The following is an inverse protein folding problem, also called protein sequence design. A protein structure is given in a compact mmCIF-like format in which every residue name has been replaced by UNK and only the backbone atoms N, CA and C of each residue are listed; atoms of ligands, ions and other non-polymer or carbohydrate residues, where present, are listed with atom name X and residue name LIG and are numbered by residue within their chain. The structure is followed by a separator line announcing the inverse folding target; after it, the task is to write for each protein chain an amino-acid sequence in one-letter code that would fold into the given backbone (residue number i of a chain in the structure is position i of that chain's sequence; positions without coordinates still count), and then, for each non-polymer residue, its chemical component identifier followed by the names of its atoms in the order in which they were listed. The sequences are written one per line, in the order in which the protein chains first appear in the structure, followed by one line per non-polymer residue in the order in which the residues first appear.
data_IF_121195663394
#
_entry.id   IF_121195663394
#
_cell.length_a   1.000
_cell.length_b   1.000
_cell.length_c   1.000
_cell.angle_alpha   90.00
_cell.angle_beta   90.00
_cell.angle_gamma   90.00
#
_symmetry.space_group_name_H-M   'P 1'
#
loop_
_entity.id
_entity.type
_entity.pdbx_description
1 polymer ?
#
# COMPACT_ATOMS: atom_id res chain seq x y z
N UNK A 1 12.33 -31.64 15.01
CA UNK A 1 12.75 -31.73 13.61
C UNK A 1 12.63 -31.87 12.54
N UNK A 2 11.28 -32.39 12.28
CA UNK A 2 10.94 -31.98 10.88
C UNK A 2 10.50 -30.56 10.46
N UNK A 3 9.70 -29.82 11.27
CA UNK A 3 9.71 -28.25 11.44
C UNK A 3 11.01 -27.76 10.94
N UNK A 4 11.79 -27.51 11.15
CA UNK A 4 13.15 -27.44 10.66
C UNK A 4 13.97 -27.84 9.26
N UNK A 5 13.20 -29.17 8.77
CA UNK A 5 13.90 -29.62 7.85
C UNK A 5 12.72 -29.39 6.96
N UNK A 6 11.45 -29.34 6.86
CA UNK A 6 10.46 -28.54 6.16
C UNK A 6 11.11 -26.84 5.58
N UNK A 7 11.43 -26.31 6.96
CA UNK A 7 11.49 -24.67 6.74
C UNK A 7 12.75 -24.32 6.03
N UNK A 8 13.89 -26.03 5.90
CA UNK A 8 14.77 -25.11 5.18
C UNK A 8 14.83 -25.79 3.20
N UNK A 9 13.81 -26.05 3.62
CA UNK A 9 13.19 -25.92 1.87
C UNK A 9 13.49 -24.89 0.91
N UNK A 10 14.01 -24.60 -0.03
CA UNK A 10 14.33 -23.57 -0.84
C UNK A 10 12.91 -22.65 -1.46
N UNK A 11 12.64 -21.75 -1.04
CA UNK A 11 11.02 -20.93 -1.16
C UNK A 11 11.39 -20.46 -2.97
N UNK A 12 12.63 -20.24 -3.05
CA UNK A 12 12.73 -19.90 -4.88
C UNK A 12 12.51 -20.91 -5.63
N UNK A 13 12.59 -21.81 -4.87
CA UNK A 13 12.55 -23.34 -5.74
C UNK A 13 11.15 -23.34 -5.70
N UNK A 14 10.78 -23.39 -5.08
CA UNK A 14 8.86 -23.75 -4.77
C UNK A 14 8.23 -22.72 -5.57
N UNK A 15 8.62 -21.90 -5.20
CA UNK A 15 7.72 -20.73 -6.16
C UNK A 15 7.67 -21.11 -7.51
N UNK A 16 9.19 -21.51 -8.24
CA UNK A 16 9.31 -21.82 -9.37
C UNK A 16 8.62 -22.69 -9.83
N UNK A 17 8.22 -23.74 -9.13
CA UNK A 17 7.11 -25.29 -8.68
C UNK A 17 5.58 -24.70 -9.31
N UNK A 18 5.80 -23.68 -8.34
CA UNK A 18 4.37 -23.13 -8.50
C UNK A 18 3.93 -22.26 -9.68
N UNK A 19 5.10 -22.47 -10.41
CA UNK A 19 4.88 -21.48 -11.89
C UNK A 19 5.00 -19.74 -11.93
N UNK A 20 5.86 -19.44 -10.76
CA UNK A 20 6.03 -18.42 -10.28
C UNK A 20 7.36 -17.72 -11.46
N UNK A 21 7.48 -16.93 -11.96
CA UNK A 21 8.51 -16.37 -12.93
C UNK A 21 9.41 -15.53 -11.72
N UNK A 22 11.14 -15.60 -11.63
CA UNK A 22 11.30 -14.72 -10.94
C UNK A 22 12.15 -13.58 -12.14
N UNK A 23 11.95 -12.57 -11.35
CA UNK A 23 12.73 -11.62 -12.10
C UNK A 23 13.65 -10.47 -11.06
N UNK A 24 14.73 -9.70 -11.22
CA UNK A 24 15.49 -9.56 -10.73
C UNK A 24 14.78 -8.23 -10.10
N UNK A 25 15.00 -8.08 -8.24
CA UNK A 25 14.10 -6.99 -7.44
C UNK A 25 15.47 -6.09 -6.72
N UNK A 26 16.76 -6.70 -6.98
CA UNK A 26 17.49 -5.69 -6.29
C UNK A 26 18.43 -7.13 -5.77
N UNK A 27 19.98 -6.65 -4.62
CA UNK A 27 20.37 -7.74 -4.45
C UNK A 27 20.11 -8.94 -3.36
N UNK A 28 19.22 -8.31 -2.86
CA UNK A 28 18.53 -9.43 -1.57
C UNK A 28 17.39 -10.36 -1.81
N UNK A 29 16.23 -9.88 -2.88
CA UNK A 29 14.99 -9.76 -3.13
C UNK A 29 15.18 -10.13 -4.57
N UNK A 30 14.08 -10.94 -4.56
CA UNK A 30 13.48 -11.66 -5.76
C UNK A 30 12.47 -11.26 -6.01
N UNK A 31 11.56 -10.63 -6.74
CA UNK A 31 10.46 -10.19 -7.27
C UNK A 31 9.80 -11.25 -8.32
N UNK A 32 8.47 -12.12 -7.83
CA UNK A 32 8.17 -12.76 -8.91
C UNK A 32 6.84 -12.36 -9.70
N UNK A 33 7.25 -12.40 -11.22
CA UNK A 33 6.32 -11.45 -12.20
C UNK A 33 5.21 -12.07 -11.46
N UNK A 34 4.11 -10.67 -12.22
CA UNK A 34 2.60 -11.08 -12.40
C UNK A 34 1.58 -11.51 -10.98
N UNK A 35 2.66 -11.93 -9.88
CA UNK A 35 2.15 -12.18 -8.77
C UNK A 35 1.54 -11.23 -7.58
N UNK A 36 1.37 -9.76 -8.21
CA UNK A 36 0.65 -8.69 -7.30
C UNK A 36 1.85 -8.34 -6.23
N UNK A 37 2.99 -8.42 -6.29
CA UNK A 37 4.27 -7.99 -5.33
C UNK A 37 4.52 -9.22 -4.22
N UNK A 38 4.52 -9.92 -4.72
CA UNK A 38 5.67 -11.07 -4.04
C UNK A 38 7.10 -11.32 -4.23
N UNK A 39 8.05 -11.39 -3.18
CA UNK A 39 8.88 -11.08 -3.42
C UNK A 39 9.75 -12.25 -2.15
N UNK A 40 10.88 -12.91 -2.82
CA UNK A 40 11.61 -14.15 -2.11
C UNK A 40 12.80 -13.15 -1.51
N UNK A 41 13.19 -13.69 -0.63
CA UNK A 41 14.25 -13.18 0.14
C UNK A 41 15.81 -14.32 0.52
N UNK A 42 16.01 -14.89 -0.24
CA UNK A 42 16.70 -16.33 -0.68
C UNK A 42 17.97 -16.34 0.15
N UNK A 43 18.16 -15.55 0.49
CA UNK A 43 19.29 -15.38 1.79
C UNK A 43 18.84 -15.93 3.33
N UNK A 44 18.04 -15.54 3.24
CA UNK A 44 16.93 -15.90 4.58
C UNK A 44 16.12 -17.01 4.21
N UNK A 45 16.06 -17.17 2.96
CA UNK A 45 14.72 -18.03 2.88
C UNK A 45 13.63 -17.90 3.45
N UNK A 46 13.07 -16.50 3.39
CA UNK A 46 11.86 -15.82 3.26
C UNK A 46 10.97 -15.44 2.11
N UNK A 47 9.67 -15.51 2.09
CA UNK A 47 8.65 -14.25 1.52
C UNK A 47 7.96 -13.36 1.96
N UNK A 48 8.00 -12.42 1.02
CA UNK A 48 7.00 -11.21 2.02
C UNK A 48 5.65 -10.78 0.62
N UNK A 49 4.68 -10.71 0.57
CA UNK A 49 3.58 -9.91 -0.18
C UNK A 49 3.37 -8.54 0.38
N UNK A 50 3.96 -7.81 -0.97
CA UNK A 50 3.76 -6.57 -0.45
C UNK A 50 2.01 -5.94 -0.74
N UNK A 51 1.57 -6.55 -1.56
CA UNK A 51 -0.06 -6.28 -2.15
C UNK A 51 -0.95 -7.44 -2.24
N UNK A 52 -2.36 -6.82 -2.85
CA UNK A 52 -2.78 -8.26 -3.12
C UNK A 52 -3.80 -8.38 -1.60
N UNK A 53 -5.08 -9.86 -2.19
CA UNK A 53 -5.42 -10.22 -1.02
C UNK A 53 -4.74 -10.53 0.01
N UNK A 54 -3.16 -11.20 -0.16
CA UNK A 54 -2.18 -11.48 1.06
C UNK A 54 -1.67 -10.51 0.95
N UNK A 55 -1.79 -8.96 1.30
CA UNK A 55 -1.03 -8.07 1.72
C UNK A 55 -0.53 -8.42 3.11
N UNK A 56 0.74 -8.43 3.57
CA UNK A 56 1.04 -8.39 4.55
C UNK A 56 1.98 -9.54 5.16
N UNK A 57 0.95 -10.56 4.09
CA UNK A 57 1.63 -12.34 4.54
C UNK A 57 3.26 -12.00 3.95
N UNK A 58 3.73 -13.05 4.90
CA UNK A 58 5.19 -13.53 5.35
C UNK A 58 5.49 -14.83 6.24
N UNK A 59 6.76 -15.13 5.69
CA UNK A 59 7.13 -16.06 5.55
C UNK A 59 7.89 -17.03 5.57
N UNK A 60 8.18 -18.39 6.10
CA UNK A 60 9.29 -19.31 5.81
C UNK A 60 8.69 -20.40 4.68
N UNK A 61 9.43 -21.45 4.10
CA UNK A 61 8.63 -22.26 2.85
C UNK A 61 7.48 -23.18 3.72
N UNK A 62 7.05 -23.21 5.31
CA UNK A 62 5.76 -23.45 5.08
C UNK A 62 4.98 -22.68 5.02
N UNK A 63 5.09 -21.76 5.53
CA UNK A 63 4.01 -20.38 5.16
C UNK A 63 3.56 -20.31 3.97
N UNK A 64 4.37 -20.72 2.74
CA UNK A 64 4.91 -20.42 1.69
C UNK A 64 3.52 -21.24 0.74
N UNK A 65 3.64 -22.78 1.60
CA UNK A 65 3.07 -23.94 0.72
C UNK A 65 1.74 -23.73 1.60
N UNK A 66 1.42 -23.57 2.90
CA UNK A 66 0.17 -23.10 3.68
C UNK A 66 -0.53 -21.99 2.63
N UNK A 67 -0.13 -21.13 2.08
CA UNK A 67 -0.65 -20.30 1.24
C UNK A 67 -1.23 -20.27 -0.12
N UNK A 68 0.03 -21.35 -0.75
CA UNK A 68 -0.51 -21.52 -2.27
C UNK A 68 -1.37 -22.79 -2.11
N UNK A 69 -1.39 -23.69 -1.26
CA UNK A 69 -2.44 -25.03 -1.51
C UNK A 69 -3.61 -24.89 -0.71
N UNK A 70 -3.61 -23.97 0.54
CA UNK A 70 -4.89 -23.94 1.68
C UNK A 70 -4.51 -25.08 2.55
N UNK A 71 -3.37 -25.55 2.71
CA UNK A 71 -2.97 -26.86 3.59
C UNK A 71 -3.21 -25.84 5.10
N UNK A 72 -3.22 -26.75 6.00
CA UNK A 72 -2.98 -26.63 7.79
C UNK A 72 -1.19 -26.72 7.89
N UNK A 73 -0.68 -26.20 8.86
CA UNK A 73 0.40 -26.81 8.81
C UNK A 73 1.07 -27.48 9.40
N UNK A 74 0.49 -28.54 9.61
CA UNK A 74 0.91 -30.20 9.49
C UNK A 74 1.08 -30.52 8.44
N UNK A 75 -0.07 -30.54 7.54
CA UNK A 75 -0.42 -30.86 6.13
C UNK A 75 0.72 -29.98 5.10
N UNK A 76 1.03 -28.96 5.49
CA UNK A 76 1.88 -28.57 4.63
C UNK A 76 3.85 -29.24 4.92
N UNK A 77 4.30 -28.92 6.63
CA UNK A 77 4.73 -30.17 7.25
C UNK A 77 5.18 -30.86 6.46
N UNK A 78 4.61 -31.94 6.28
CA UNK A 78 4.55 -33.16 6.30
C UNK A 78 4.80 -33.42 4.32
N UNK A 79 3.93 -32.57 3.41
CA UNK A 79 4.28 -32.24 1.87
C UNK A 79 5.90 -31.83 2.09
N UNK A 80 6.19 -30.60 2.48
CA UNK A 80 7.42 -30.26 2.24
C UNK A 80 8.93 -31.46 2.66
N UNK A 81 8.65 -32.69 3.29
CA UNK A 81 9.58 -33.50 3.90
C UNK A 81 9.24 -34.95 3.28
N UNK A 82 8.18 -34.64 2.21
CA UNK A 82 7.86 -35.81 1.82
C UNK A 82 7.06 -37.33 2.37
N UNK A 83 6.52 -37.08 3.56
CA UNK A 83 5.57 -38.29 4.01
C UNK A 83 4.19 -37.96 3.54
N UNK A 84 3.79 -38.92 3.14
CA UNK A 84 2.37 -39.00 3.06
C UNK A 84 1.65 -38.82 4.29
N UNK A 85 0.68 -37.61 4.17
CA UNK A 85 0.06 -37.43 5.36
C UNK A 85 -1.31 -38.15 4.69
N UNK A 86 -2.20 -38.75 5.83
CA UNK A 86 -3.21 -39.14 5.78
C UNK A 86 -4.27 -37.84 6.20
N UNK A 87 -4.99 -37.07 5.40
CA UNK A 87 -5.96 -36.06 5.66
C UNK A 87 -7.24 -36.73 7.09
N UNK A 88 -6.12 -36.47 8.66
CA UNK A 88 -7.63 -36.70 9.21
C UNK A 88 -8.02 -35.67 8.70
N UNK A 89 -9.60 -35.47 8.66
CA UNK A 89 -10.69 -34.60 8.40
C UNK A 89 -11.08 -33.76 9.66
N UNK A 90 -10.11 -33.00 9.85
CA UNK A 90 -10.44 -31.54 10.53
C UNK A 90 -11.11 -30.62 9.95
N UNK A 91 -12.31 -30.61 9.97
CA UNK A 91 -13.55 -29.61 9.64
C UNK A 91 -12.24 -28.04 9.34
N UNK A 92 -12.36 -27.69 7.96
CA UNK A 92 -11.92 -26.67 7.75
C UNK A 92 -12.49 -25.52 8.61
N UNK A 93 -11.61 -24.83 9.67
CA UNK A 93 -12.88 -23.58 10.53
C UNK A 93 -12.25 -22.82 9.25
N UNK A 94 -13.24 -22.38 8.56
CA UNK A 94 -13.32 -20.95 7.67
C UNK A 94 -12.82 -19.94 8.08
N UNK A 95 -11.43 -19.66 8.01
CA UNK A 95 -10.66 -18.71 7.99
C UNK A 95 -11.24 -17.38 8.61
N UNK A 96 -11.78 -16.97 9.70
CA UNK A 96 -12.47 -15.88 9.79
C UNK A 96 -11.55 -14.58 9.96
N UNK A 97 -11.99 -14.00 8.84
CA UNK A 97 -11.33 -12.88 8.43
C UNK A 97 -11.02 -11.71 9.68
N UNK A 98 -10.31 -11.94 10.23
CA UNK A 98 -10.32 -10.80 11.85
C UNK A 98 -10.68 -9.51 11.56
N UNK A 99 -11.59 -9.07 12.19
CA UNK A 99 -12.45 -7.80 12.12
C UNK A 99 -10.76 -7.13 12.27
N UNK A 100 -10.72 -5.90 11.16
CA UNK A 100 -10.03 -4.92 11.19
C UNK A 100 -9.90 -4.26 12.54
N UNK A 101 -8.70 -4.10 13.32
CA UNK A 101 -8.68 -3.09 14.49
C UNK A 101 -9.25 -1.71 13.87
N UNK A 102 -10.34 -0.90 15.02
CA UNK A 102 -10.56 0.20 14.39
C UNK A 102 -9.36 1.28 14.53
N UNK A 103 -9.68 2.21 13.10
CA UNK A 103 -8.76 3.39 12.36
C UNK A 103 -8.26 4.68 14.36
N UNK A 104 -7.44 4.02 14.48
CA UNK A 104 -6.76 4.74 15.95
C UNK A 104 -6.02 6.49 14.87
N UNK A 105 -6.73 7.66 15.09
CA UNK A 105 -6.18 8.89 14.53
C UNK A 105 -5.55 9.23 15.37
N UNK A 106 -4.11 9.54 14.93
CA UNK A 106 -3.26 10.55 15.97
C UNK A 106 -3.90 11.30 16.22
N UNK A 107 -3.37 12.05 17.36
CA UNK A 107 -3.80 13.14 18.31
C UNK A 107 -3.68 14.50 17.41
N UNK A 108 -4.60 15.56 17.13
CA UNK A 108 -4.40 16.77 16.02
C UNK A 108 -3.56 18.26 16.49
N UNK A 109 -2.56 18.23 16.32
CA UNK A 109 -2.07 19.78 17.00
C UNK A 109 -3.21 20.47 17.09
N UNK A 110 -2.89 21.50 17.71
CA UNK A 110 -3.77 23.13 18.46
C UNK A 110 -3.32 23.64 16.77
N UNK A 111 -2.43 23.85 16.09
CA UNK A 111 -2.10 24.39 14.84
C UNK A 111 -1.33 23.69 13.93
N UNK A 112 -1.29 24.23 12.87
CA UNK A 112 -1.01 23.36 11.59
C UNK A 112 1.06 24.45 10.87
N UNK A 113 1.08 25.11 11.39
CA UNK A 113 2.81 25.86 11.38
C UNK A 113 3.67 24.97 11.06
N UNK A 114 4.04 23.86 11.24
CA UNK A 114 4.79 23.04 10.34
C UNK A 114 4.88 22.39 9.59
N UNK A 115 3.43 21.50 9.62
CA UNK A 115 2.97 20.73 8.65
C UNK A 115 2.90 21.97 7.44
N UNK A 116 1.92 22.97 7.52
CA UNK A 116 1.61 23.64 6.61
C UNK A 116 3.28 24.42 5.74
N UNK A 117 3.97 24.40 6.62
CA UNK A 117 5.39 25.09 6.10
C UNK A 117 6.32 23.99 4.77
N UNK A 118 6.39 22.68 6.02
CA UNK A 118 6.58 21.74 5.11
C UNK A 118 6.26 21.46 3.78
N UNK A 119 4.85 21.51 3.67
CA UNK A 119 4.12 21.35 2.38
C UNK A 119 4.23 22.21 1.16
N UNK A 120 4.40 23.78 1.82
CA UNK A 120 4.32 24.38 0.75
C UNK A 120 5.85 25.37 0.60
N UNK A 121 6.36 24.98 1.52
CA UNK A 121 7.81 25.76 1.24
C UNK A 121 9.14 24.56 0.96
N UNK A 122 9.04 23.62 1.25
CA UNK A 122 9.57 21.80 1.42
C UNK A 122 9.56 21.51 0.10
N UNK A 123 8.25 21.20 0.25
CA UNK A 123 7.40 20.25 -0.72
C UNK A 123 6.77 21.07 -2.21
N UNK A 124 6.87 22.23 -2.41
CA UNK A 124 6.98 22.88 -3.09
C UNK A 124 4.74 23.03 -3.75
N UNK A 125 4.25 22.98 -2.54
CA UNK A 125 3.14 22.37 -3.08
C UNK A 125 2.06 23.84 -2.97
N UNK A 126 1.58 24.28 -4.18
CA UNK A 126 0.37 25.21 -3.93
C UNK A 126 -0.43 25.30 -2.65
N UNK A 127 -0.17 27.07 -1.99
CA UNK A 127 -0.69 26.92 -0.77
C UNK A 127 -2.22 27.22 -1.00
N UNK A 128 -3.19 27.30 -2.28
CA UNK A 128 -4.54 27.13 -2.38
C UNK A 128 -4.97 25.83 -2.15
N UNK A 129 -3.67 24.45 -2.81
CA UNK A 129 -4.66 23.16 -2.80
C UNK A 129 -4.09 23.07 -1.22
N UNK A 130 -3.39 23.21 -0.34
CA UNK A 130 -2.64 22.55 0.65
C UNK A 130 -4.27 23.52 1.94
N UNK A 131 -4.70 24.20 1.91
CA UNK A 131 -5.88 25.24 2.64
C UNK A 131 -6.93 24.31 2.06
N UNK A 132 -7.21 23.76 0.69
CA UNK A 132 -8.09 23.12 0.38
C UNK A 132 -8.54 21.59 1.04
N UNK A 133 -7.42 21.37 1.21
CA UNK A 133 -7.44 19.73 1.96
C UNK A 133 -7.55 19.69 3.29
N UNK A 134 -6.84 21.30 3.93
CA UNK A 134 -7.01 21.46 5.45
C UNK A 134 -8.46 21.95 5.76
N UNK A 135 -9.12 22.44 4.73
CA UNK A 135 -10.64 23.01 5.07
C UNK A 135 -11.84 22.23 5.19
N UNK A 136 -11.18 20.65 4.24
CA UNK A 136 -12.08 19.72 3.95
C UNK A 136 -11.57 18.52 5.45
N UNK A 137 -10.31 19.03 6.22
CA UNK A 137 -9.91 18.03 7.61
C UNK A 137 -9.48 16.82 6.75
N UNK A 138 -8.85 16.47 5.98
CA UNK A 138 -8.42 15.91 5.18
C UNK A 138 -6.88 15.59 5.79
N UNK A 139 -6.51 16.99 6.09
CA UNK A 139 -4.78 17.25 6.22
C UNK A 139 -4.79 17.68 7.63
N UNK A 140 -3.89 17.29 8.33
CA UNK A 140 -3.38 18.07 9.81
C UNK A 140 -2.25 17.72 10.63
N UNK A 141 -1.97 18.50 11.32
CA UNK A 141 -0.65 18.17 11.85
C UNK A 141 -0.65 17.41 13.38
N UNK A 142 0.00 16.28 13.58
CA UNK A 142 -0.05 15.19 14.41
C UNK A 142 0.74 16.00 15.58
N UNK A 143 0.05 16.27 17.20
CA UNK A 143 0.82 16.51 18.02
C UNK A 143 2.00 15.99 18.50
N UNK A 144 2.41 15.34 18.39
CA UNK A 144 3.67 14.23 18.90
C UNK A 144 4.74 14.79 18.54
N UNK A 145 4.60 14.51 17.40
CA UNK A 145 5.83 14.82 16.68
C UNK A 145 5.57 16.01 15.74
N UNK A 146 4.77 16.37 15.20
CA UNK A 146 4.37 17.29 14.27
C UNK A 146 4.55 16.77 12.62
N UNK A 147 4.06 15.67 12.61
CA UNK A 147 3.95 15.07 11.47
C UNK A 147 2.64 15.43 10.32
N UNK A 148 2.99 15.58 9.08
CA UNK A 148 1.98 15.47 8.45
C UNK A 148 1.25 14.17 8.06
N UNK A 149 -0.49 14.47 8.96
CA UNK A 149 -1.37 13.55 8.68
C UNK A 149 -2.28 13.39 7.08
N UNK A 150 -2.51 12.50 6.43
CA UNK A 150 -3.10 12.47 5.50
C UNK A 150 -4.38 11.65 5.90
N UNK A 151 -5.97 11.79 5.83
CA UNK A 151 -7.31 11.15 6.05
C UNK A 151 -7.64 11.19 4.86
N UNK A 152 -8.23 9.40 4.61
CA UNK A 152 -9.04 9.36 3.68
C UNK A 152 -10.49 8.78 3.94
N UNK A 153 -11.58 9.24 3.72
CA UNK A 153 -12.81 9.58 4.15
C UNK A 153 -13.83 8.15 3.10
N UNK A 154 -14.45 7.61 4.04
CA UNK A 154 -15.83 6.63 3.27
C UNK A 154 -16.90 7.77 3.14
N UNK A 155 -18.36 7.63 2.24
CA UNK A 155 -19.14 7.99 1.59
C UNK A 155 -19.88 9.32 3.01
N UNK A 156 -20.01 8.39 4.02
CA UNK A 156 -20.48 8.49 5.45
C UNK A 156 -19.71 9.63 5.92
N UNK A 157 -17.94 10.16 5.48
CA UNK A 157 -17.33 10.70 5.85
C UNK A 157 -16.70 10.22 7.55
N UNK A 158 -16.93 9.05 7.74
CA UNK A 158 -16.06 8.54 8.64
C UNK A 158 -14.64 7.75 8.33
N UNK A 159 -13.15 8.58 8.74
CA UNK A 159 -12.21 8.28 8.80
C UNK A 159 -12.04 7.01 8.27
N UNK A 160 -11.68 6.09 7.48
CA UNK A 160 -11.03 5.03 7.22
C UNK A 160 -9.37 4.78 6.80
N UNK A 161 -8.81 5.18 6.40
CA UNK A 161 -7.66 5.43 6.31
C UNK A 161 -6.74 6.96 6.58
N UNK A 162 -5.86 6.48 7.20
CA UNK A 162 -4.75 7.64 7.83
C UNK A 162 -3.21 7.30 7.69
N UNK A 163 -2.61 8.16 6.69
CA UNK A 163 -0.85 8.02 6.26
C UNK A 163 -0.21 9.17 6.82
N UNK A 164 0.57 9.17 7.05
CA UNK A 164 1.73 9.96 7.90
C UNK A 164 2.93 10.47 7.42
N UNK A 165 3.29 11.59 7.16
CA UNK A 165 4.65 11.53 6.80
C UNK A 165 5.25 12.78 7.69
N UNK A 166 6.87 12.55 7.97
CA UNK A 166 7.97 13.44 8.57
C UNK A 166 7.30 15.11 7.92
N UNK A 167 7.02 16.49 9.11
CA UNK A 167 6.92 17.47 8.47
C UNK A 167 8.73 18.05 8.60
N UNK A 168 9.84 17.78 8.05
CA UNK A 168 11.33 17.93 8.30
C UNK A 168 11.94 17.68 6.74
N UNK A 169 12.85 17.76 6.16
CA UNK A 169 13.82 17.80 5.52
C UNK A 169 14.84 15.95 6.31
N UNK A 170 14.95 15.86 5.44
CA UNK A 170 15.80 14.39 5.05
C UNK A 170 15.49 13.29 6.45
N UNK A 171 14.19 13.07 5.98
CA UNK A 171 13.60 12.18 7.09
C UNK A 171 12.55 11.37 5.81
N UNK A 172 13.04 9.61 5.95
CA UNK A 172 12.51 8.74 5.32
C UNK A 172 11.11 8.30 6.47
N UNK A 173 11.03 8.94 7.30
CA UNK A 173 9.60 8.49 8.21
C UNK A 173 8.34 8.52 7.10
N UNK A 174 7.81 7.23 7.19
CA UNK A 174 6.03 7.58 6.64
C UNK A 174 5.51 6.07 7.55
N UNK A 175 4.11 5.93 7.53
CA UNK A 175 3.51 4.91 8.26
C UNK A 175 2.21 5.65 8.23
N UNK A 176 1.77 4.14 7.85
CA UNK A 176 -0.08 4.18 8.29
C UNK A 176 -0.43 3.82 9.38
N UNK A 177 -1.41 4.62 10.29
CA UNK A 177 -2.03 4.41 11.21
C UNK A 177 -2.69 3.46 11.41
N UNK A 178 -2.85 2.75 12.77
CA UNK A 178 -3.12 1.13 13.31
C UNK A 178 -4.95 1.05 12.82
N UNK A 179 -5.27 0.38 11.98
CA UNK A 179 -6.81 -0.18 11.93
C UNK A 179 -6.80 0.51 10.60
N UNK A 180 -5.48 1.62 9.54
CA UNK A 180 -5.88 1.88 8.31
C UNK A 180 -6.77 0.98 7.25
N UNK A 181 -7.50 1.33 6.48
CA UNK A 181 -8.01 0.37 5.18
C UNK A 181 -7.61 1.20 3.91
N UNK A 182 -6.65 0.88 3.36
CA UNK A 182 -5.97 1.52 2.47
C UNK A 182 -6.65 1.61 0.79
N UNK A 183 -8.03 0.72 1.03
CA UNK A 183 -9.03 0.87 0.10
C UNK A 183 -9.92 2.13 0.06
N UNK A 184 -9.88 2.68 1.20
CA UNK A 184 -10.21 4.43 1.14
C UNK A 184 -9.26 5.27 0.99
N UNK A 185 -8.87 5.57 -0.56
CA UNK A 185 -7.80 6.60 -0.75
C UNK A 185 -7.89 8.09 -0.03
N UNK A 186 -6.78 8.85 0.46
CA UNK A 186 -6.80 10.04 -0.13
C UNK A 186 -7.22 11.18 -1.15
N UNK A 187 -8.16 11.81 -1.95
CA UNK A 187 -8.65 11.76 -2.42
C UNK A 187 -9.32 12.96 -2.88
N UNK A 188 -9.35 13.84 -4.25
CA UNK A 188 -10.48 14.92 -4.76
C UNK A 188 -10.94 14.40 -5.42
N UNK A 189 -12.60 14.43 -5.83
CA UNK A 189 -13.83 13.94 -6.26
C UNK A 189 -13.98 15.39 -7.16
N UNK A 190 -13.44 15.04 -8.42
CA UNK A 190 -13.77 16.06 -9.55
C UNK A 190 -15.11 15.90 -10.59
N UNK A 191 -15.28 16.40 -11.74
CA UNK A 191 -16.35 16.32 -12.62
C UNK A 191 -16.49 15.94 -13.33
N UNK A 192 -14.94 15.24 -14.19
CA UNK A 192 -14.89 14.66 -15.45
C UNK A 192 -14.70 13.36 -15.56
N UNK A 193 -14.97 12.71 -16.47
CA UNK A 193 -14.08 11.64 -16.74
C UNK A 193 -13.43 10.89 -16.64
N UNK A 194 -12.47 11.40 -15.79
CA UNK A 194 -10.57 11.01 -15.73
C UNK A 194 -10.25 10.81 -14.74
N UNK A 195 -9.96 9.67 -13.66
CA UNK A 195 -9.32 9.70 -12.63
C UNK A 195 -7.61 9.63 -12.84
N UNK A 196 -7.37 11.02 -12.17
CA UNK A 196 -5.56 10.67 -12.20
C UNK A 196 -5.14 9.91 -10.31
N UNK A 197 -4.05 9.21 -10.70
CA UNK A 197 -3.83 8.05 -9.79
C UNK A 197 -2.33 8.41 -9.48
N UNK A 198 -2.14 8.62 -8.21
CA UNK A 198 -0.94 8.39 -7.82
C UNK A 198 -0.12 7.88 -6.11
N UNK A 199 0.41 7.61 -6.05
CA UNK A 199 1.24 7.04 -4.97
C UNK A 199 0.68 7.52 -3.63
N UNK A 200 1.13 8.48 -3.28
CA UNK A 200 1.07 9.36 -2.42
C UNK A 200 0.37 10.81 -1.99
N UNK A 201 -0.19 10.91 -1.26
CA UNK A 201 -1.08 11.83 -0.71
C UNK A 201 0.02 13.94 -1.37
N UNK A 202 1.04 13.42 -0.98
CA UNK A 202 1.78 14.92 -1.51
C UNK A 202 1.95 14.36 -2.80
N UNK A 203 2.14 13.91 -3.46
CA UNK A 203 2.40 13.69 -5.31
C UNK A 203 1.31 13.77 -5.84
N UNK A 204 -0.36 13.31 -5.20
CA UNK A 204 -1.63 13.78 -5.70
C UNK A 204 -1.25 15.39 -5.39
N UNK A 205 -1.01 16.47 -4.36
CA UNK A 205 -1.59 17.53 -4.51
C UNK A 205 0.04 17.84 -5.20
N UNK A 206 1.11 17.77 -5.73
CA UNK A 206 2.40 18.02 -6.46
C UNK A 206 1.31 18.21 -7.76
N UNK A 207 1.00 16.78 -8.22
CA UNK A 207 -0.19 17.02 -9.21
C UNK A 207 -1.10 18.33 -9.98
N UNK A 208 -1.52 18.18 -8.35
CA UNK A 208 -2.26 19.26 -8.76
C UNK A 208 -1.96 20.50 -8.95
N UNK A 209 -0.76 21.00 -7.96
CA UNK A 209 -0.32 22.16 -8.01
C UNK A 209 0.73 22.53 -9.89
N UNK A 210 0.90 21.43 -9.88
CA UNK A 210 1.71 21.40 -11.07
C UNK A 210 0.71 22.14 -12.46
N UNK A 211 -0.53 20.77 -12.10
CA UNK A 211 -1.92 21.49 -12.88
C UNK A 211 -2.45 23.23 -13.22
N UNK A 212 -2.43 23.44 -12.05
CA UNK A 212 -2.90 24.68 -11.85
C UNK A 212 -1.54 26.09 -11.99
N UNK A 213 -0.72 25.78 -11.26
CA UNK A 213 0.21 26.97 -11.11
C UNK A 213 1.16 26.69 -12.52
N UNK A 214 1.49 25.50 -13.16
CA UNK A 214 2.36 25.75 -14.06
C UNK A 214 1.65 25.76 -15.57
N UNK A 215 0.56 24.72 -15.47
CA UNK A 215 -0.35 24.90 -16.96
C UNK A 215 -1.45 25.55 -16.80
N UNK A 216 -1.79 26.42 -15.59
CA UNK A 216 -3.17 27.35 -15.43
C UNK A 216 -4.27 26.73 -16.11
N UNK A 217 -4.34 25.10 -15.55
CA UNK A 217 -5.98 24.53 -15.30
C UNK A 217 -6.29 24.44 -14.10
N UNK A 218 -7.49 24.03 -13.95
CA UNK A 218 -8.80 24.23 -13.22
C UNK A 218 -8.54 22.88 -12.39
N UNK A 219 -7.49 22.42 -11.92
CA UNK A 219 -7.18 21.04 -11.31
C UNK A 219 -8.03 20.45 -10.49
N UNK A 220 -9.51 21.20 -10.11
CA UNK A 220 -10.40 20.76 -9.25
C UNK A 220 -11.62 19.82 -10.19
N UNK A 221 -11.04 20.20 -11.53
CA UNK A 221 -12.00 19.53 -12.56
C UNK A 221 -12.03 17.79 -12.49
N UNK A 222 -11.28 17.45 -12.19
CA UNK A 222 -10.03 16.25 -12.52
C UNK A 222 -10.12 15.53 -11.32
N UNK A 223 -10.88 14.15 -11.17
CA UNK A 223 -10.78 13.22 -9.94
C UNK A 223 -8.93 12.77 -9.90
N UNK A 224 -8.98 12.76 -8.29
CA UNK A 224 -7.23 12.33 -8.35
C UNK A 224 -7.80 11.58 -6.81
N UNK A 225 -6.73 10.07 -7.05
CA UNK A 225 -6.49 9.84 -5.53
C UNK A 225 -5.04 9.42 -5.49
N UNK A 226 -4.75 8.99 -4.32
CA UNK A 226 -2.96 8.33 -4.12
C UNK A 226 -3.78 7.27 -3.64
N UNK A 227 -2.76 5.89 -4.00
CA UNK A 227 -3.61 4.81 -3.31
C UNK A 227 -2.78 4.41 -2.14
N UNK A 228 -1.67 4.95 -1.34
CA UNK A 228 -0.75 4.56 -0.63
C UNK A 228 0.23 3.46 -0.79
N UNK A 229 0.13 3.00 -1.96
CA UNK A 229 1.28 2.09 -2.86
C UNK A 229 0.37 1.53 -4.13
N UNK A 230 1.04 0.90 -4.84
CA UNK A 230 0.50 0.52 -6.32
C UNK A 230 -0.48 -1.11 -6.27
N UNK A 231 -1.74 -0.45 -5.47
CA UNK A 231 -2.75 -1.81 -5.61
C UNK A 231 -4.08 -1.20 -5.99
N UNK A 232 -4.57 -2.11 -6.44
CA UNK A 232 -5.87 -1.77 -7.18
C UNK A 232 -6.79 -1.44 -6.35
N UNK A 233 -7.19 -1.95 -5.11
CA UNK A 233 -8.31 -1.79 -4.29
C UNK A 233 -8.67 -0.31 -3.87
N UNK A 234 -7.98 0.60 -4.12
CA UNK A 234 -8.37 2.07 -4.02
C UNK A 234 -9.09 2.50 -5.06
N UNK A 235 -8.17 1.86 -6.24
CA UNK A 235 -8.78 2.28 -7.78
C UNK A 235 -10.09 1.92 -7.91
N UNK A 236 -10.49 0.45 -7.60
CA UNK A 236 -11.60 -0.49 -7.84
C UNK A 236 -12.78 0.46 -7.17
N UNK A 237 -12.55 0.60 -5.94
CA UNK A 237 -13.91 1.09 -4.72
C UNK A 237 -13.83 2.07 -5.67
N UNK A 238 -12.92 3.24 -5.59
CA UNK A 238 -13.55 4.49 -6.19
C UNK A 238 -14.11 4.91 -7.55
N UNK A 239 -13.81 3.87 -8.33
CA UNK A 239 -14.33 3.55 -9.14
C UNK A 239 -15.95 2.85 -9.32
N UNK A 240 -15.67 2.31 -8.10
CA UNK A 240 -17.75 2.02 -8.11
C UNK A 240 -18.21 3.14 -7.34
N UNK A 241 -17.75 4.24 -7.08
CA UNK A 241 -18.43 4.81 -6.62
C UNK A 241 -18.84 6.11 -7.37
N UNK A 242 -17.75 5.40 -8.78
CA UNK A 242 -17.80 7.13 -9.72
C UNK A 242 -17.95 6.18 -10.88
N UNK A 243 -18.82 6.03 -11.43
CA UNK A 243 -19.13 4.78 -12.86
C UNK A 243 -19.30 5.99 -13.99
N UNK A 244 -19.50 7.35 -13.92
CA UNK A 244 -18.79 8.32 -14.67
C UNK A 244 -16.82 8.36 -15.40
N UNK A 245 -16.35 7.94 -14.69
CA UNK A 245 -15.01 7.72 -15.06
C UNK A 245 -14.72 6.37 -16.06
N UNK A 246 -14.32 7.23 -17.18
CA UNK A 246 -13.85 6.32 -18.29
C UNK A 246 -12.03 6.29 -18.50
N UNK A 247 -11.92 7.38 -17.82
CA UNK A 247 -10.03 7.65 -18.22
C UNK A 247 -9.15 7.69 -16.87
N UNK A 248 -7.93 6.28 -17.24
CA UNK A 248 -6.80 6.74 -16.34
C UNK A 248 -5.70 7.38 -16.61
N UNK A 249 -5.11 7.98 -15.30
CA UNK A 249 -3.75 8.27 -15.55
C UNK A 249 -3.15 7.81 -14.42
N UNK A 250 -2.36 6.87 -14.54
CA UNK A 250 -1.06 6.99 -13.24
C UNK A 250 0.24 7.83 -13.44
N UNK A 251 0.27 8.62 -12.51
CA UNK A 251 0.82 9.54 -12.01
C UNK A 251 1.57 9.19 -11.13
N UNK A 252 2.68 8.36 -11.31
CA UNK A 252 3.41 7.39 -10.26
C UNK A 252 5.14 7.32 -10.95
N UNK A 253 5.70 7.11 -9.81
CA UNK A 253 7.35 7.62 -9.40
C UNK A 253 7.48 6.08 -10.84
N UNK A 254 8.78 6.69 -11.72
CA UNK A 254 9.25 6.11 -12.56
C UNK A 254 10.77 5.77 -12.27
N UNK A 255 10.85 4.60 -11.58
CA UNK A 255 11.69 3.95 -11.46
C UNK A 255 12.57 3.01 -12.01
N UNK A 256 11.93 3.23 -12.76
CA UNK A 256 12.75 2.51 -14.12
C UNK A 256 14.13 3.11 -14.38
N UNK A 257 14.14 4.49 -14.51
CA UNK A 257 15.53 4.93 -14.81
C UNK A 257 15.89 4.90 -13.43
N UNK A 258 15.74 5.07 -12.74
CA UNK A 258 16.79 5.13 -11.49
C UNK A 258 17.72 4.32 -11.24
N UNK A 259 17.26 2.91 -12.26
CA UNK A 259 18.06 1.78 -12.26
C UNK A 259 19.45 1.62 -12.52
N UNK A 260 19.22 2.52 -14.03
CA UNK A 260 20.41 2.55 -14.96
C UNK A 260 22.21 3.23 -14.30
N UNK A 261 21.68 3.89 -12.86
CA UNK A 261 22.96 5.25 -11.97
C UNK A 261 23.43 4.14 -11.13
N UNK A 262 23.34 2.39 -10.95
CA UNK A 262 24.29 2.59 -9.77
C UNK A 262 24.48 0.86 -10.73
#
# INVERSE_FOLDING_TARGET
DEIRKANSVDILSLARGYGYEPEKAGRKAVHMKHSGGLYIFPENNRFFQWTGPDDGVKGGAIDFVMREENLSFPEAVGKLIGKEFSPSVKQVVPYEKKEREPLVLPEKADNMKRAYWYLVSVRGISPKIVSHFMNRKMIYQEKKYGNCVFVGYDAEGTARYCSMRAARDNSSFKMDATGSDKSYPFFHEGKTDLLIVTEAPIDLMSHASIAADFYGRDWMQDHRISTGCLWNGAIDRYLEGHPQIKRLVFAVDNDYLARDKN
#
